data_IF_796574968891
#
_entry.id   IF_796574968891
#
_cell.length_a   1.000
_cell.length_b   1.000
_cell.length_c   1.000
_cell.angle_alpha   90.00
_cell.angle_beta   90.00
_cell.angle_gamma   90.00
#
_symmetry.space_group_name_H-M   'P 1'
#
loop_
_entity.id
_entity.type
_entity.pdbx_description
1 polymer ?
#
# COMPACT_ATOMS: atom_id res chain seq x y z
N UNK A 1 8.06 14.40 -27.97
CA UNK A 1 8.90 15.13 -27.25
C UNK A 1 8.71 14.63 -25.35
N UNK A 2 10.23 13.78 -25.65
CA UNK A 2 10.41 13.37 -24.01
C UNK A 2 10.33 14.00 -23.29
N UNK A 3 9.81 14.43 -22.33
CA UNK A 3 10.25 15.26 -20.87
C UNK A 3 11.62 14.25 -20.23
N UNK A 4 12.14 14.93 -20.16
CA UNK A 4 13.28 14.10 -18.87
C UNK A 4 12.41 13.95 -17.36
N UNK A 5 13.02 12.72 -17.14
CA UNK A 5 12.37 12.75 -15.78
C UNK A 5 13.51 13.61 -14.99
N UNK A 6 12.57 14.46 -13.81
CA UNK A 6 12.67 15.48 -12.84
C UNK A 6 13.76 14.58 -12.15
N UNK A 7 15.47 15.75 -11.88
CA UNK A 7 16.28 15.21 -10.96
C UNK A 7 15.51 15.83 -9.78
N UNK A 8 16.41 15.17 -8.78
CA UNK A 8 15.98 15.66 -7.19
C UNK A 8 16.28 17.27 -7.00
N UNK A 9 14.87 18.47 -6.92
CA UNK A 9 15.40 19.57 -6.97
C UNK A 9 16.32 20.11 -5.81
N UNK A 10 17.24 20.55 -6.00
CA UNK A 10 18.26 20.96 -4.82
C UNK A 10 17.77 21.66 -3.80
N UNK A 11 18.18 22.25 -2.74
CA UNK A 11 17.27 22.90 -1.57
C UNK A 11 17.48 24.36 -2.26
N UNK A 12 16.46 24.94 -2.32
CA UNK A 12 15.90 26.64 -2.90
C UNK A 12 15.73 25.69 -4.15
N UNK A 13 14.93 25.22 -5.21
CA UNK A 13 14.56 24.98 -6.53
C UNK A 13 12.59 24.82 -6.00
N UNK A 14 12.57 24.83 -4.91
CA UNK A 14 10.97 24.95 -4.10
C UNK A 14 10.63 25.76 -4.82
N UNK A 15 10.57 26.79 -5.84
CA UNK A 15 10.04 28.59 -5.74
C UNK A 15 9.90 28.55 -7.26
N UNK A 16 10.01 27.26 -8.32
CA UNK A 16 9.32 27.20 -9.36
C UNK A 16 8.50 26.79 -9.90
N UNK A 17 7.60 26.75 -10.84
CA UNK A 17 6.53 25.90 -11.06
C UNK A 17 6.47 24.28 -10.92
N UNK A 18 5.93 23.46 -9.68
CA UNK A 18 5.38 22.20 -9.56
C UNK A 18 4.15 22.21 -9.01
N UNK A 19 4.18 20.33 -9.00
CA UNK A 19 3.14 20.16 -8.40
C UNK A 19 3.28 19.36 -7.09
N UNK A 20 3.10 19.87 -5.84
CA UNK A 20 3.06 18.68 -4.29
C UNK A 20 2.28 18.78 -3.62
N UNK A 21 2.35 17.26 -3.17
CA UNK A 21 1.42 16.72 -2.15
C UNK A 21 2.33 17.17 -0.61
N UNK A 22 1.61 17.46 0.13
CA UNK A 22 1.83 17.73 1.71
C UNK A 22 1.03 17.02 2.65
N UNK A 23 1.54 16.57 3.93
CA UNK A 23 0.91 15.77 4.05
C UNK A 23 1.54 16.38 6.06
N UNK A 24 0.50 17.03 6.64
CA UNK A 24 0.98 17.37 8.32
C UNK A 24 0.52 16.45 9.41
N UNK A 25 0.82 15.85 10.13
CA UNK A 25 0.24 14.53 10.53
C UNK A 25 0.63 15.89 12.55
N UNK A 26 -1.10 15.37 13.06
CA UNK A 26 -0.84 15.77 14.50
C UNK A 26 -0.35 15.41 15.31
N UNK A 27 -0.03 16.08 16.41
CA UNK A 27 1.22 15.45 17.69
C UNK A 27 0.77 14.11 17.96
N UNK A 28 1.19 13.35 18.36
CA UNK A 28 1.26 11.83 18.63
C UNK A 28 0.01 10.59 17.94
N UNK A 29 -0.23 11.52 16.63
CA UNK A 29 -1.76 11.41 15.90
C UNK A 29 -2.63 11.01 16.69
N UNK A 30 -3.08 12.43 18.02
CA UNK A 30 -4.22 12.49 18.04
C UNK A 30 -5.32 13.08 17.33
N UNK A 31 -6.16 13.12 17.31
CA UNK A 31 -7.45 13.20 16.85
C UNK A 31 -7.68 14.97 17.16
N UNK A 32 -7.07 15.60 16.61
CA UNK A 32 -6.99 17.16 17.13
C UNK A 32 -8.14 17.68 16.09
N UNK A 33 -8.15 17.47 14.92
CA UNK A 33 -8.51 18.31 13.71
C UNK A 33 -10.07 17.63 13.24
N UNK A 34 -10.35 17.14 13.57
CA UNK A 34 -11.83 16.09 13.76
C UNK A 34 -11.91 14.91 14.15
N UNK A 35 -13.17 14.45 14.11
CA UNK A 35 -13.80 12.95 14.08
C UNK A 35 -14.48 12.24 12.82
N UNK A 36 -14.18 11.44 12.76
CA UNK A 36 -14.22 10.13 11.48
C UNK A 36 -15.81 9.84 11.51
N UNK A 37 -16.53 10.05 11.00
CA UNK A 37 -18.45 10.21 11.29
C UNK A 37 -18.64 9.97 9.54
N UNK A 38 -20.17 8.98 9.53
CA UNK A 38 -20.61 8.81 8.69
C UNK A 38 -21.98 9.33 8.29
N UNK A 39 -22.04 10.66 7.24
CA UNK A 39 -23.56 11.44 7.10
C UNK A 39 -24.63 10.63 6.26
N UNK A 40 -24.66 9.35 6.39
CA UNK A 40 -26.03 8.51 5.71
C UNK A 40 -25.48 8.03 3.87
N UNK A 41 -24.51 9.24 3.50
CA UNK A 41 -24.07 8.73 2.12
C UNK A 41 -23.06 8.64 1.70
N UNK A 42 -21.63 9.26 2.95
CA UNK A 42 -20.16 9.01 2.22
C UNK A 42 -19.69 9.28 3.92
N UNK A 43 -18.06 8.55 4.29
CA UNK A 43 -17.50 9.28 5.41
C UNK A 43 -17.68 10.59 5.40
N UNK A 44 -17.24 11.41 6.51
CA UNK A 44 -17.37 12.06 6.32
C UNK A 44 -16.10 12.76 7.56
N UNK A 45 -15.79 13.99 7.84
CA UNK A 45 -14.94 14.34 8.97
C UNK A 45 -15.15 15.53 9.58
N UNK A 46 -16.29 15.56 10.32
CA UNK A 46 -16.49 16.44 11.30
C UNK A 46 -15.16 17.16 12.12
N UNK A 47 -15.32 18.56 11.94
CA UNK A 47 -13.77 19.40 12.04
C UNK A 47 -14.22 19.77 13.50
N UNK A 48 -13.40 19.35 14.06
CA UNK A 48 -13.08 20.53 15.87
C UNK A 48 -12.96 22.01 15.18
N UNK A 49 -13.26 23.15 16.40
CA UNK A 49 -12.84 24.24 16.06
C UNK A 49 -11.13 24.01 15.52
N UNK A 50 -10.25 23.35 15.89
CA UNK A 50 -8.88 23.63 15.44
C UNK A 50 -8.87 23.04 14.49
N UNK A 51 -9.58 22.32 13.37
CA UNK A 51 -9.71 21.70 12.08
C UNK A 51 -9.88 22.81 11.46
N UNK A 52 -10.98 23.49 11.95
CA UNK A 52 -11.86 24.75 11.23
C UNK A 52 -10.46 25.95 10.69
N UNK A 53 -9.52 26.26 12.10
CA UNK A 53 -8.34 27.04 11.76
C UNK A 53 -7.50 26.66 10.73
N UNK A 54 -7.42 25.70 10.66
CA UNK A 54 -6.62 24.87 9.52
C UNK A 54 -6.97 25.47 7.95
N UNK A 55 -8.76 25.16 7.84
CA UNK A 55 -8.80 25.84 6.60
C UNK A 55 -8.81 27.50 6.53
N UNK A 56 -9.09 27.95 7.26
CA UNK A 56 -8.67 29.97 7.92
C UNK A 56 -7.58 30.25 7.35
N UNK A 57 -6.84 29.19 7.97
CA UNK A 57 -5.19 29.47 7.39
C UNK A 57 -4.69 29.52 6.22
N UNK A 58 -5.19 28.47 5.58
CA UNK A 58 -5.25 28.02 4.30
C UNK A 58 -5.84 28.79 3.53
N UNK A 59 -6.91 29.24 3.56
CA UNK A 59 -7.24 30.97 2.74
C UNK A 59 -6.53 31.46 2.74
N UNK A 60 -6.23 31.95 4.22
CA UNK A 60 -4.89 32.92 4.20
C UNK A 60 -3.75 33.10 3.55
N UNK A 61 -3.04 32.03 3.62
CA UNK A 61 -1.85 31.70 2.61
C UNK A 61 -2.45 31.85 1.28
N UNK A 62 -3.23 31.33 0.78
CA UNK A 62 -4.02 31.64 -1.14
C UNK A 62 -4.18 32.98 -0.80
N UNK A 63 -4.35 34.09 -0.12
CA UNK A 63 -4.38 35.46 -0.30
C UNK A 63 -3.15 35.91 -0.47
N UNK A 64 -2.24 35.54 0.75
CA UNK A 64 -0.92 36.06 0.45
C UNK A 64 0.42 35.56 -0.77
N UNK A 65 -0.31 34.75 -1.43
CA UNK A 65 0.62 33.38 -2.61
C UNK A 65 -0.09 33.32 -3.33
N UNK A 66 -0.56 34.41 -4.64
CA UNK A 66 -1.45 34.31 -5.44
C UNK A 66 -1.07 33.20 -6.58
N UNK A 67 0.50 33.02 -6.69
CA UNK A 67 0.92 31.39 -7.23
C UNK A 67 0.55 30.56 -6.46
N UNK A 68 -0.04 30.03 -5.74
CA UNK A 68 -0.04 28.97 -5.40
C UNK A 68 -1.73 28.84 -5.52
N UNK A 69 -1.85 27.59 -6.37
CA UNK A 69 -3.80 26.61 -6.18
C UNK A 69 -3.38 25.09 -5.54
N UNK A 70 -4.66 25.31 -4.37
CA UNK A 70 -4.67 23.99 -4.34
C UNK A 70 -5.64 23.27 -4.86
N UNK A 71 -5.34 21.95 -5.05
CA UNK A 71 -5.73 20.99 -6.44
C UNK A 71 -7.00 20.07 -5.64
N UNK A 72 -6.56 20.08 -4.04
CA UNK A 72 -7.31 18.70 -3.11
C UNK A 72 -6.89 19.36 -1.93
N UNK A 73 -7.54 19.06 -0.63
CA UNK A 73 -7.32 19.08 0.11
C UNK A 73 -8.24 17.91 1.14
N UNK A 74 -7.91 17.82 2.34
CA UNK A 74 -8.70 17.18 3.00
C UNK A 74 -8.12 17.20 4.75
N UNK A 75 -9.03 17.48 5.71
CA UNK A 75 -8.67 17.45 7.07
C UNK A 75 -8.60 16.47 7.33
N UNK A 76 -8.46 15.19 7.73
CA UNK A 76 -8.81 14.45 8.66
C UNK A 76 -7.99 14.37 9.89
N UNK A 77 -9.04 13.46 11.13
CA UNK A 77 -8.46 13.58 12.31
C UNK A 77 -7.01 13.99 12.97
N UNK A 78 -6.27 13.17 12.74
CA UNK A 78 -4.88 13.17 13.10
C UNK A 78 -4.12 14.01 12.20
N UNK A 79 -4.14 14.43 10.67
CA UNK A 79 -3.87 14.41 9.66
C UNK A 79 -4.15 15.70 9.04
N UNK A 80 -3.64 16.53 8.17
CA UNK A 80 -3.93 17.30 7.09
C UNK A 80 -3.48 16.96 5.89
N UNK A 81 -3.79 16.55 4.82
CA UNK A 81 -3.33 16.13 3.15
C UNK A 81 -3.84 17.54 2.40
N UNK A 82 -3.23 18.44 1.90
CA UNK A 82 -3.07 19.35 0.94
C UNK A 82 -2.39 19.09 -0.44
N UNK A 83 -2.74 18.69 -1.82
CA UNK A 83 -2.13 19.43 -2.83
C UNK A 83 -2.45 20.43 -3.57
N UNK A 84 -0.90 20.82 -3.58
CA UNK A 84 -0.74 22.01 -3.87
C UNK A 84 0.14 22.59 -5.43
N UNK A 85 -0.24 23.38 -6.36
CA UNK A 85 0.25 23.77 -7.62
C UNK A 85 0.68 25.06 -7.41
N UNK A 86 2.12 25.38 -7.63
CA UNK A 86 2.70 26.25 -7.60
C UNK A 86 3.15 26.90 -9.51
N UNK A 87 2.28 27.72 -9.73
CA UNK A 87 1.85 28.11 -10.99
C UNK A 87 2.90 29.37 -11.45
N UNK A 88 3.79 29.65 -10.79
CA UNK A 88 4.84 30.59 -11.31
C UNK A 88 6.07 30.94 -10.53
N UNK A 89 7.07 31.31 -11.14
CA UNK A 89 8.14 31.50 -10.08
C UNK A 89 7.93 32.05 -8.11
N UNK A 90 8.27 32.00 -7.33
CA UNK A 90 7.74 32.31 -6.44
C UNK A 90 8.94 33.08 -5.58
N UNK A 91 8.53 34.27 -4.82
CA UNK A 91 10.00 34.36 -3.94
C UNK A 91 10.37 33.50 -2.83
N UNK A 92 9.75 33.19 -2.11
CA UNK A 92 9.65 32.26 -0.96
C UNK A 92 9.53 30.65 -1.53
N UNK A 93 10.39 29.98 -1.58
CA UNK A 93 9.82 28.67 -1.20
C UNK A 93 8.44 28.00 -0.96
N UNK A 94 7.65 26.96 -1.68
CA UNK A 94 6.62 26.36 -1.02
C UNK A 94 6.78 25.98 0.33
N UNK A 95 8.19 25.36 0.59
CA UNK A 95 8.38 25.16 2.36
C UNK A 95 8.24 26.16 2.70
N UNK A 96 9.12 27.70 2.61
CA UNK A 96 8.73 28.15 3.68
C UNK A 96 7.35 28.73 3.98
N UNK A 97 6.49 28.89 2.42
CA UNK A 97 4.99 29.01 2.22
C UNK A 97 4.43 28.50 3.57
N UNK A 98 4.68 26.85 3.34
CA UNK A 98 3.80 25.55 4.03
C UNK A 98 4.03 25.86 5.56
N UNK A 99 5.35 26.45 6.14
CA UNK A 99 6.34 26.58 7.41
C UNK A 99 5.14 27.69 7.79
N UNK A 100 5.14 28.77 7.09
CA UNK A 100 4.42 30.04 7.61
C UNK A 100 2.99 29.65 7.88
N UNK A 101 2.39 28.72 7.17
CA UNK A 101 0.79 28.33 7.07
C UNK A 101 0.67 27.79 8.91
N UNK A 102 1.81 26.67 8.70
CA UNK A 102 1.53 26.15 10.24
C UNK A 102 1.89 26.81 11.13
N UNK A 103 2.87 27.95 11.32
CA UNK A 103 2.64 28.52 12.03
C UNK A 103 1.64 29.54 12.89
N UNK A 104 1.11 30.08 11.70
CA UNK A 104 -0.85 30.37 11.69
C UNK A 104 -1.17 29.58 12.55
N UNK A 105 -1.15 28.69 12.09
CA UNK A 105 -2.08 27.21 13.00
C UNK A 105 -1.55 27.34 13.91
N UNK A 106 -0.54 27.23 14.31
CA UNK A 106 0.08 27.00 15.86
C UNK A 106 -0.53 28.16 16.56
N UNK A 107 -0.01 29.20 16.29
CA UNK A 107 0.02 30.75 16.59
C UNK A 107 -2.20 31.13 17.31
N UNK A 108 -3.35 30.11 16.14
CA UNK A 108 -4.43 29.90 16.79
C UNK A 108 -4.63 28.94 17.73
N UNK A 109 -3.58 27.92 17.36
CA UNK A 109 -4.14 27.27 18.77
C UNK A 109 -3.64 27.38 19.89
N UNK A 110 -2.25 28.06 20.39
CA UNK A 110 -1.98 28.44 21.55
C UNK A 110 -3.54 30.06 21.92
N UNK A 111 -3.96 30.36 21.30
CA UNK A 111 -5.06 31.39 21.60
C UNK A 111 -6.16 30.15 22.41
N UNK A 112 -6.35 28.57 21.82
CA UNK A 112 -7.67 27.99 22.18
C UNK A 112 -6.99 27.41 23.34
N UNK A 113 -5.51 27.54 23.85
CA UNK A 113 -5.45 26.60 24.71
C UNK A 113 -4.45 25.26 25.02
N UNK A 114 -3.66 25.27 23.59
CA UNK A 114 -3.06 24.51 23.50
C UNK A 114 -1.76 24.85 23.97
N UNK A 115 -1.22 24.26 24.97
CA UNK A 115 0.55 24.67 25.20
C UNK A 115 1.43 23.95 24.36
N UNK A 116 1.04 22.61 23.99
CA UNK A 116 2.24 22.09 23.09
C UNK A 116 2.11 22.33 21.45
N UNK A 117 3.07 21.71 20.98
CA UNK A 117 2.82 21.75 19.62
C UNK A 117 2.10 20.97 19.15
N UNK A 118 1.05 21.25 18.30
CA UNK A 118 0.23 20.43 17.38
C UNK A 118 0.57 19.81 16.44
N UNK A 119 1.89 19.90 15.92
CA UNK A 119 2.19 18.63 14.63
C UNK A 119 3.50 18.09 15.55
N UNK A 120 3.68 16.57 15.23
CA UNK A 120 4.47 15.91 15.51
C UNK A 120 6.17 15.87 14.61
N UNK A 121 5.77 16.47 13.57
CA UNK A 121 7.22 16.70 12.32
C UNK A 121 7.11 17.33 11.71
N UNK A 122 8.10 17.57 10.71
CA UNK A 122 8.24 18.45 9.72
C UNK A 122 6.99 17.96 8.47
N UNK A 123 6.28 18.63 7.57
CA UNK A 123 5.30 18.22 6.94
C UNK A 123 6.25 17.03 5.71
N UNK A 124 5.43 16.37 5.42
CA UNK A 124 6.28 15.15 4.40
C UNK A 124 5.68 15.66 3.20
N UNK A 125 6.61 15.81 2.26
CA UNK A 125 6.54 16.34 0.78
C UNK A 125 6.80 15.44 -0.50
N UNK A 126 5.95 15.33 -0.92
CA UNK A 126 6.23 14.73 -2.34
C UNK A 126 5.78 15.51 -3.91
N UNK A 127 6.88 15.85 -4.34
CA UNK A 127 6.18 16.26 -5.70
C UNK A 127 5.90 15.19 -6.69
N UNK A 128 4.76 15.66 -7.65
CA UNK A 128 3.83 14.62 -8.56
C UNK A 128 4.63 15.03 -10.40
N UNK A 129 5.09 14.09 -10.45
CA UNK A 129 6.19 14.35 -11.79
C UNK A 129 5.81 13.77 -12.91
N UNK A 130 4.95 12.93 -12.52
CA UNK A 130 5.13 11.30 -13.80
C UNK A 130 3.48 11.73 -14.10
N UNK A 131 3.47 11.47 -14.96
CA UNK A 131 1.85 11.07 -15.83
C UNK A 131 1.09 10.54 -14.95
N UNK A 132 -0.54 11.17 -14.38
CA UNK A 132 -1.33 10.02 -13.90
C UNK A 132 -1.20 10.52 -12.73
N UNK A 133 0.25 10.69 -12.15
CA UNK A 133 0.30 11.34 -10.31
C UNK A 133 -0.30 11.49 -9.80
N UNK A 134 -0.49 13.25 -10.51
CA UNK A 134 -1.86 14.19 -10.03
C UNK A 134 -3.41 14.04 -9.61
N UNK A 135 -3.73 12.92 -11.14
CA UNK A 135 -5.08 12.27 -10.65
C UNK A 135 -5.29 11.50 -9.66
N UNK A 136 -4.39 10.41 -9.82
CA UNK A 136 -4.35 9.43 -8.68
C UNK A 136 -4.08 9.92 -7.23
N UNK A 137 -3.21 11.31 -6.97
CA UNK A 137 -3.41 11.66 -5.84
C UNK A 137 -4.62 12.56 -5.34
N UNK A 138 -5.40 13.42 -6.54
CA UNK A 138 -6.60 13.83 -6.13
C UNK A 138 -7.27 12.84 -5.55
N UNK A 139 -7.41 11.29 -6.50
CA UNK A 139 -8.45 10.71 -6.02
C UNK A 139 -8.32 10.30 -4.28
N UNK A 140 -6.55 10.02 -4.32
CA UNK A 140 -6.24 9.47 -2.85
C UNK A 140 -6.52 10.26 -1.79
N UNK A 141 -6.79 11.76 -1.59
CA UNK A 141 -7.27 12.84 -0.96
C UNK A 141 -8.40 12.43 -0.82
N UNK A 142 -9.02 12.73 -1.78
CA UNK A 142 -11.02 12.26 -1.54
C UNK A 142 -11.09 11.43 -0.80
N UNK A 143 -10.76 10.06 -1.29
CA UNK A 143 -10.84 9.04 -0.87
C UNK A 143 -10.71 8.88 0.76
N UNK A 144 -9.68 9.30 1.29
CA UNK A 144 -9.38 9.06 2.66
C UNK A 144 -10.20 8.82 3.95
N UNK A 145 -11.26 9.81 3.72
CA UNK A 145 -12.56 9.29 4.92
C UNK A 145 -13.10 8.66 4.54
N UNK A 146 -13.25 7.82 3.37
CA UNK A 146 -14.08 6.50 3.08
C UNK A 146 -13.47 5.25 3.35
N UNK A 147 -11.76 5.48 2.73
CA UNK A 147 -10.99 4.40 3.35
C UNK A 147 -10.66 4.26 4.87
N UNK A 148 -10.45 5.17 5.58
CA UNK A 148 -10.74 5.22 7.18
C UNK A 148 -11.80 4.96 7.89
N UNK A 149 -12.82 5.16 7.36
CA UNK A 149 -14.51 4.39 8.00
C UNK A 149 -14.47 3.13 7.72
N UNK A 150 -14.16 2.53 6.33
CA UNK A 150 -14.02 1.13 6.32
C UNK A 150 -12.84 0.39 6.69
N UNK A 151 -11.59 1.28 7.14
CA UNK A 151 -11.09 0.28 8.17
C UNK A 151 -11.75 0.20 9.59
N UNK A 152 -12.24 1.53 10.35
CA UNK A 152 -13.25 1.30 11.49
C UNK A 152 -14.16 0.45 11.29
N UNK A 153 -15.00 0.01 10.25
CA UNK A 153 -15.93 -0.90 10.10
C UNK A 153 -15.16 -2.59 10.10
N UNK A 154 -14.05 -2.52 9.51
CA UNK A 154 -14.18 -3.97 9.21
C UNK A 154 -12.52 -3.74 9.98
N UNK A 155 -11.94 -3.96 10.91
CA UNK A 155 -10.62 -3.66 11.85
C UNK A 155 -9.79 -5.17 11.83
N UNK A 156 -10.38 -5.60 11.88
CA UNK A 156 -9.91 -7.21 11.91
C UNK A 156 -8.86 -7.64 10.49
N UNK A 157 -9.58 -7.38 9.43
CA UNK A 157 -9.54 -7.35 7.81
C UNK A 157 -7.83 -6.32 7.89
N UNK A 158 -7.51 -5.81 8.46
CA UNK A 158 -6.83 -4.29 8.59
C UNK A 158 -5.61 -4.82 9.66
N UNK A 159 -5.65 -5.87 10.57
CA UNK A 159 -4.73 -6.42 11.35
C UNK A 159 -3.66 -7.34 10.96
N UNK A 160 -2.46 -6.95 11.83
CA UNK A 160 -1.17 -7.68 11.19
C UNK A 160 -1.74 -8.78 12.15
N UNK A 161 -1.56 -10.04 12.09
CA UNK A 161 -1.32 -11.22 12.72
C UNK A 161 0.11 -11.99 12.74
N UNK A 162 0.74 -11.73 14.07
CA UNK A 162 2.22 -12.18 13.78
C UNK A 162 2.63 -13.36 13.61
N UNK A 163 1.59 -14.14 14.23
CA UNK A 163 1.85 -15.87 13.82
C UNK A 163 0.41 -16.69 13.23
N UNK A 164 0.22 -16.93 12.21
CA UNK A 164 -0.94 -17.44 11.42
C UNK A 164 -0.30 -18.90 11.35
N UNK A 165 -0.64 -20.01 12.03
CA UNK A 165 -0.48 -21.38 11.45
C UNK A 165 -1.17 -22.24 10.57
N UNK A 166 -0.49 -22.28 9.15
CA UNK A 166 -1.47 -23.54 8.30
C UNK A 166 -0.10 -24.25 7.74
N UNK A 167 -1.12 -25.90 7.95
CA UNK A 167 0.19 -26.41 7.09
C UNK A 167 1.00 -26.86 8.13
N UNK A 168 1.19 -26.34 9.52
CA UNK A 168 2.68 -26.91 10.27
C UNK A 168 3.64 -25.73 9.97
N UNK A 169 3.32 -24.48 8.73
CA UNK A 169 4.05 -23.50 8.71
C UNK A 169 3.65 -22.35 9.61
N UNK A 170 4.47 -20.99 9.53
CA UNK A 170 4.55 -20.16 10.44
C UNK A 170 3.84 -19.23 9.59
N UNK A 171 3.32 -18.08 9.51
CA UNK A 171 3.51 -16.48 8.95
C UNK A 171 3.01 -15.47 9.55
N UNK A 172 3.49 -13.98 9.18
CA UNK A 172 2.66 -13.06 9.40
C UNK A 172 1.82 -12.80 8.61
N UNK A 173 0.07 -12.32 9.11
CA UNK A 173 -0.37 -12.61 7.50
C UNK A 173 -1.67 -11.34 7.86
N UNK A 174 -2.13 -10.27 6.77
CA UNK A 174 -3.07 -9.16 7.09
C UNK A 174 -4.25 -9.31 6.01
N UNK A 175 -5.52 -9.73 6.29
CA UNK A 175 -6.74 -9.74 5.44
C UNK A 175 -7.49 -10.38 6.35
N UNK A 176 -8.23 -11.42 4.90
CA UNK A 176 -9.35 -12.43 5.77
C UNK A 176 -8.86 -13.55 5.95
N UNK A 177 -8.05 -13.96 6.83
CA UNK A 177 -7.84 -14.94 7.32
C UNK A 177 -8.31 -16.54 6.77
N UNK A 178 -9.52 -15.81 6.95
CA UNK A 178 -11.02 -17.25 6.40
C UNK A 178 -10.47 -17.55 4.73
N UNK A 179 -9.81 -17.21 4.08
CA UNK A 179 -9.30 -17.84 2.49
C UNK A 179 -8.64 -18.86 2.83
N UNK A 180 -8.14 -19.25 4.06
CA UNK A 180 -7.06 -20.08 4.36
C UNK A 180 -7.40 -21.43 4.41
N UNK A 181 -9.29 -21.20 5.00
CA UNK A 181 -9.92 -22.38 4.90
C UNK A 181 -11.10 -23.04 3.74
N UNK A 182 -11.00 -21.89 2.64
CA UNK A 182 -11.85 -21.92 1.34
C UNK A 182 -11.29 -23.03 0.66
N UNK A 183 -12.51 -24.46 0.41
CA UNK A 183 -11.71 -25.50 -0.15
C UNK A 183 -10.71 -25.84 -1.70
N UNK A 184 -12.17 -24.96 -2.36
CA UNK A 184 -11.68 -24.72 -3.40
C UNK A 184 -10.47 -23.85 -3.88
N UNK A 185 -9.24 -23.95 -4.75
CA UNK A 185 -8.21 -23.01 -4.86
C UNK A 185 -7.68 -23.10 -5.73
N UNK A 186 -6.80 -22.70 -6.33
CA UNK A 186 -5.66 -22.93 -7.67
C UNK A 186 -4.76 -21.67 -7.40
N UNK A 187 -3.50 -22.49 -8.06
CA UNK A 187 -1.98 -21.28 -8.35
C UNK A 187 -2.14 -21.30 -9.23
N UNK A 188 -1.24 -20.03 -9.66
CA UNK A 188 -1.11 -19.36 -10.30
C UNK A 188 0.64 -19.06 -10.04
N UNK A 189 1.50 -20.19 -10.72
CA UNK A 189 2.98 -19.95 -11.31
C UNK A 189 3.05 -19.54 -12.88
N UNK A 190 3.70 -18.57 -12.57
CA UNK A 190 4.24 -18.41 -14.05
C UNK A 190 5.71 -18.22 -14.79
N UNK A 191 6.05 -19.08 -15.72
CA UNK A 191 8.31 -18.85 -16.04
C UNK A 191 7.92 -17.40 -16.53
N UNK A 192 8.92 -17.14 -16.49
CA UNK A 192 9.52 -15.41 -16.55
C UNK A 192 9.49 -15.53 -18.01
N UNK A 193 9.84 -16.36 -18.87
CA UNK A 193 10.00 -16.41 -20.51
C UNK A 193 8.58 -16.78 -21.08
N UNK A 194 7.49 -16.49 -20.02
CA UNK A 194 5.97 -17.61 -20.87
C UNK A 194 6.16 -16.13 -22.04
N UNK A 195 4.88 -16.93 -22.87
CA UNK A 195 4.86 -15.52 -24.41
C UNK A 195 3.25 -14.96 -23.57
N UNK A 196 3.19 -14.10 -24.58
CA UNK A 196 1.68 -13.12 -24.42
C UNK A 196 0.32 -14.10 -23.81
N UNK A 197 0.66 -15.20 -25.35
CA UNK A 197 0.02 -16.60 -25.44
C UNK A 197 -0.49 -16.96 -24.36
N UNK A 198 0.49 -17.45 -23.66
CA UNK A 198 0.62 -18.64 -22.29
C UNK A 198 -0.29 -18.13 -21.35
N UNK A 199 0.15 -16.89 -21.41
CA UNK A 199 -0.10 -15.44 -20.46
C UNK A 199 -1.77 -15.33 -20.05
N UNK A 200 -2.34 -14.85 -21.20
CA UNK A 200 -3.55 -14.93 -21.70
C UNK A 200 -4.42 -16.57 -21.53
N UNK A 201 -3.88 -17.47 -22.20
CA UNK A 201 -4.85 -19.00 -21.47
C UNK A 201 -4.63 -19.31 -20.12
N UNK A 202 -3.46 -18.62 -19.68
CA UNK A 202 -3.49 -19.06 -18.03
C UNK A 202 -4.87 -18.28 -17.43
N UNK A 203 -4.73 -16.72 -17.47
CA UNK A 203 -5.34 -15.54 -17.45
C UNK A 203 -6.56 -16.20 -17.46
N UNK A 204 -7.46 -16.82 -18.40
CA UNK A 204 -8.59 -17.24 -19.20
C UNK A 204 -9.23 -18.18 -18.00
N UNK A 205 -8.23 -19.41 -17.78
CA UNK A 205 -8.63 -20.06 -17.04
C UNK A 205 -8.43 -20.32 -15.42
N UNK A 206 -8.00 -19.19 -15.45
CA UNK A 206 -7.99 -18.36 -13.83
C UNK A 206 -9.14 -17.62 -13.58
N UNK A 207 -9.73 -17.25 -14.53
CA UNK A 207 -11.02 -16.08 -14.30
C UNK A 207 -12.08 -16.78 -14.27
N UNK A 208 -12.18 -18.11 -15.48
CA UNK A 208 -12.98 -19.44 -15.33
C UNK A 208 -13.60 -19.91 -13.81
N UNK A 209 -12.16 -20.58 -13.29
CA UNK A 209 -12.23 -21.16 -11.98
C UNK A 209 -12.52 -20.05 -10.39
N UNK A 210 -12.38 -18.41 -11.12
CA UNK A 210 -11.85 -17.67 -9.70
C UNK A 210 -14.12 -17.54 -9.82
N UNK A 211 -14.48 -17.22 -11.25
CA UNK A 211 -15.92 -17.22 -11.70
C UNK A 211 -17.05 -18.26 -10.44
N UNK A 212 -16.22 -19.66 -10.35
CA UNK A 212 -16.79 -20.75 -10.18
C UNK A 212 -16.52 -20.67 -8.85
N UNK A 213 -16.13 -19.44 -7.87
CA UNK A 213 -15.56 -19.04 -6.28
C UNK A 213 -14.12 -19.77 -5.80
N UNK A 214 -13.29 -20.08 -6.97
CA UNK A 214 -12.26 -20.84 -6.27
C UNK A 214 -11.47 -19.32 -5.92
N UNK A 215 -10.47 -19.90 -4.83
CA UNK A 215 -9.65 -18.76 -4.77
C UNK A 215 -8.15 -18.93 -4.92
N UNK A 216 -7.67 -17.75 -5.48
CA UNK A 216 -6.79 -17.80 -5.76
C UNK A 216 -5.24 -17.59 -5.12
N UNK A 217 -4.09 -18.33 -5.12
CA UNK A 217 -2.96 -18.22 -4.64
C UNK A 217 -1.06 -18.23 -5.52
N UNK A 218 -0.96 -17.08 -5.03
CA UNK A 218 -0.37 -16.66 -5.82
C UNK A 218 1.51 -15.48 -5.41
N UNK A 219 2.84 -15.92 -5.81
CA UNK A 219 4.10 -14.96 -5.23
C UNK A 219 3.66 -13.64 -5.62
N UNK A 220 2.90 -13.82 -7.05
CA UNK A 220 3.02 -12.39 -7.96
C UNK A 220 4.51 -11.69 -7.79
N UNK A 221 5.16 -13.03 -8.34
CA UNK A 221 6.71 -12.32 -8.71
C UNK A 221 6.96 -12.23 -9.99
N UNK A 222 6.70 -13.42 -11.02
CA UNK A 222 6.60 -12.87 -12.98
C UNK A 222 5.42 -11.74 -13.45
N UNK A 223 6.05 -11.24 -14.36
CA UNK A 223 4.97 -10.62 -14.88
C UNK A 223 3.98 -11.18 -15.39
N UNK A 224 3.78 -12.05 -15.84
CA UNK A 224 2.61 -13.30 -16.36
C UNK A 224 1.90 -13.34 -14.53
N UNK A 225 2.38 -13.97 -13.59
CA UNK A 225 1.68 -13.87 -12.72
C UNK A 225 0.86 -12.26 -11.93
N UNK A 226 2.07 -11.22 -12.15
CA UNK A 226 1.31 -9.97 -11.97
C UNK A 226 0.31 -9.71 -12.60
N UNK A 227 0.02 -9.45 -13.98
CA UNK A 227 -0.78 -9.52 -14.82
C UNK A 227 -2.23 -10.34 -14.43
N UNK A 228 -2.15 -11.59 -14.23
CA UNK A 228 -3.64 -12.56 -13.82
C UNK A 228 -3.89 -12.07 -12.25
N UNK A 229 -2.71 -11.26 -11.73
CA UNK A 229 -3.18 -10.88 -10.58
C UNK A 229 -4.34 -9.77 -10.07
N UNK A 230 -3.69 -9.07 -11.19
CA UNK A 230 -3.89 -8.06 -11.52
C UNK A 230 -5.57 -7.35 -12.22
N UNK A 231 -5.70 -8.77 -12.79
CA UNK A 231 -6.82 -8.89 -13.36
C UNK A 231 -8.41 -9.34 -12.45
N UNK A 232 -7.52 -10.37 -11.86
CA UNK A 232 -8.47 -11.21 -10.88
C UNK A 232 -9.10 -10.20 -9.77
N UNK A 233 -8.16 -9.44 -9.18
CA UNK A 233 -8.18 -7.99 -8.08
C UNK A 233 -9.24 -7.16 -9.14
N UNK A 234 -9.06 -6.79 -9.86
CA UNK A 234 -10.14 -6.29 -10.58
C UNK A 234 -11.44 -6.25 -10.91
N UNK A 235 -11.42 -7.23 -10.92
CA UNK A 235 -12.81 -8.31 -10.87
C UNK A 235 -13.65 -8.43 -9.76
N UNK A 236 -12.31 -7.96 -8.35
CA UNK A 236 -12.44 -8.85 -7.05
C UNK A 236 -13.00 -9.98 -6.51
N UNK A 237 -12.54 -10.57 -7.84
CA UNK A 237 -12.10 -11.76 -7.05
C UNK A 237 -11.00 -12.60 -5.95
N UNK A 238 -11.08 -13.34 -4.51
CA UNK A 238 -10.91 -13.40 -3.72
C UNK A 238 -9.16 -14.11 -3.91
N UNK A 239 -8.13 -13.33 -3.16
CA UNK A 239 -6.97 -13.89 -3.42
C UNK A 239 -5.52 -13.54 -2.47
N UNK A 240 -5.30 -14.89 -1.99
CA UNK A 240 -3.64 -15.27 -1.04
C UNK A 240 -2.63 -14.46 -1.70
N UNK A 241 -1.82 -13.65 -1.50
CA UNK A 241 -0.75 -13.42 -2.03
C UNK A 241 0.67 -13.54 -1.20
N UNK A 242 1.46 -14.11 -1.65
CA UNK A 242 2.57 -14.62 -0.69
C UNK A 242 3.68 -13.48 -1.05
N UNK A 243 4.13 -12.72 -0.39
CA UNK A 243 4.94 -11.43 -0.12
C UNK A 243 5.96 -12.14 0.12
N UNK A 244 7.12 -11.90 -1.00
CA UNK A 244 8.52 -11.93 -1.27
C UNK A 244 9.41 -10.61 0.19
N UNK A 245 8.47 -9.60 0.34
CA UNK A 245 9.47 -7.98 0.98
C UNK A 245 9.01 -8.42 2.32
N UNK A 246 7.81 -8.74 2.71
CA UNK A 246 7.11 -9.03 4.22
C UNK A 246 6.53 -7.88 4.34
N UNK A 247 6.09 -7.89 5.55
CA UNK A 247 5.86 -6.67 6.36
C UNK A 247 6.93 -5.97 7.55
N UNK A 248 6.43 -4.59 7.90
CA UNK A 248 6.99 -4.20 8.63
C UNK A 248 7.22 -5.23 9.87
N UNK A 249 8.82 -5.15 10.48
CA UNK A 249 9.19 -5.63 11.34
C UNK A 249 8.66 -5.35 12.87
N UNK A 250 8.65 -6.05 13.92
CA UNK A 250 7.59 -5.82 14.81
C UNK A 250 8.04 -4.83 15.71
N UNK A 251 7.59 -4.54 16.14
CA UNK A 251 7.99 -3.37 17.38
C UNK A 251 8.45 -1.78 16.37
N UNK A 252 8.53 -2.10 14.92
CA UNK A 252 8.95 -1.26 14.35
C UNK A 252 7.52 0.08 14.28
N UNK A 253 7.92 1.46 14.33
CA UNK A 253 7.25 2.86 14.24
C UNK A 253 6.41 2.60 12.57
N UNK A 254 6.31 1.44 11.94
CA UNK A 254 6.06 1.76 11.14
C UNK A 254 4.67 0.22 11.02
N UNK A 255 4.70 -0.67 11.88
CA UNK A 255 3.62 -1.15 12.32
C UNK A 255 2.24 -0.74 12.61
N UNK A 256 2.45 -0.16 13.14
CA UNK A 256 1.12 0.43 14.22
C UNK A 256 0.11 1.04 12.83
N UNK A 257 0.43 1.94 11.80
CA UNK A 257 -0.11 2.26 10.81
C UNK A 257 -0.46 1.60 9.44
N UNK A 258 1.12 0.13 9.41
CA UNK A 258 0.60 -0.50 8.51
C UNK A 258 -0.74 -0.71 7.97
N UNK A 259 -1.02 -1.04 6.47
CA UNK A 259 -2.03 -1.17 5.72
C UNK A 259 -1.33 -1.22 4.28
N UNK A 260 -2.39 -2.67 3.78
CA UNK A 260 -1.59 -2.68 2.40
C UNK A 260 -2.18 -1.55 1.46
N UNK A 261 -1.01 -1.13 0.63
CA UNK A 261 -1.05 -0.05 -0.58
C UNK A 261 -2.00 0.24 -1.75
N UNK A 262 -2.73 1.31 -1.92
CA UNK A 262 -3.11 1.36 -3.32
C UNK A 262 -4.14 -0.06 -3.23
N UNK A 263 -4.19 -0.65 -4.71
CA UNK A 263 -4.79 -1.61 -4.71
C UNK A 263 -5.30 -2.65 -4.42
N UNK A 264 -4.25 -3.32 -3.37
CA UNK A 264 -4.89 -4.15 -2.42
C UNK A 264 -5.76 -3.34 -0.99
N UNK A 265 -5.67 -2.65 -0.92
CA UNK A 265 -6.65 -1.42 0.25
C UNK A 265 -7.64 -2.19 -0.33
N UNK A 266 -8.37 -1.97 -1.21
CA UNK A 266 -10.13 -1.80 -1.75
C UNK A 266 -10.34 -3.76 -1.60
N UNK A 267 -9.59 -4.71 -2.18
CA UNK A 267 -9.53 -5.84 -2.41
C UNK A 267 -9.16 -6.36 -0.64
N UNK A 268 -8.60 -5.90 0.05
CA UNK A 268 -8.44 -5.94 1.69
C UNK A 268 -10.08 -6.02 2.28
N UNK A 269 -10.09 -4.67 2.17
CA UNK A 269 -11.55 -3.80 2.89
C UNK A 269 -12.97 -4.99 2.41
N UNK A 270 -13.26 -5.07 1.35
CA UNK A 270 -13.82 -5.83 0.87
C UNK A 270 -13.91 -7.86 0.73
N UNK A 271 -12.84 -8.18 2.24
CA UNK A 271 -12.44 -9.04 2.53
C UNK A 271 -12.09 -10.19 1.13
N UNK A 272 -11.34 -9.72 0.28
CA UNK A 272 -11.19 -10.35 -0.96
C UNK A 272 -9.85 -10.33 -0.97
N UNK A 273 -8.87 -10.38 -0.32
CA UNK A 273 -7.28 -10.06 0.25
C UNK A 273 -6.40 -10.98 1.50
N UNK A 274 -6.06 -12.21 1.52
CA UNK A 274 -4.97 -12.32 2.69
C UNK A 274 -3.65 -11.62 1.85
N UNK A 275 -2.79 -11.31 2.58
CA UNK A 275 -1.54 -11.48 2.43
C UNK A 275 -0.68 -11.78 3.53
N UNK A 276 0.34 -12.97 2.97
CA UNK A 276 1.44 -13.85 3.91
C UNK A 276 2.78 -13.74 3.78
N UNK A 277 2.83 -13.58 4.50
CA UNK A 277 4.84 -13.94 4.61
C UNK A 277 4.69 -14.79 5.46
N UNK A 278 5.69 -16.01 5.00
CA UNK A 278 6.25 -17.13 5.54
C UNK A 278 7.54 -16.45 6.18
N UNK A 279 7.76 -17.09 7.58
CA UNK A 279 8.77 -16.76 8.64
C UNK A 279 9.80 -17.76 7.86
N UNK A 280 11.00 -17.31 8.59
CA UNK A 280 12.31 -17.69 8.05
C UNK A 280 12.28 -19.17 8.27
N UNK A 281 11.51 -19.77 9.27
CA UNK A 281 11.72 -21.09 9.61
C UNK A 281 10.47 -21.66 8.58
N UNK A 282 9.42 -20.90 7.91
CA UNK A 282 8.52 -21.46 7.31
C UNK A 282 9.43 -21.81 6.07
N UNK A 283 10.42 -20.75 5.61
CA UNK A 283 10.75 -21.09 4.12
C UNK A 283 12.05 -22.16 4.29
N UNK A 284 12.78 -22.57 5.53
CA UNK A 284 13.52 -23.34 5.66
C UNK A 284 13.07 -24.59 6.40
N UNK A 285 11.66 -25.10 6.13
CA UNK A 285 10.92 -26.04 6.87
C UNK A 285 11.78 -27.11 5.71
N UNK A 286 11.92 -28.50 6.32
CA UNK A 286 12.49 -29.28 6.12
C UNK A 286 11.56 -29.97 4.61
N UNK A 287 10.19 -29.59 4.78
CA UNK A 287 9.36 -30.34 3.39
C UNK A 287 9.70 -29.34 2.35
N UNK A 288 9.38 -28.12 3.04
CA UNK A 288 10.00 -26.51 1.51
C UNK A 288 11.19 -26.68 1.28
N UNK A 289 12.09 -27.34 1.77
CA UNK A 289 13.37 -26.91 1.31
C UNK A 289 13.69 -28.39 0.01
N UNK A 290 13.22 -29.42 0.59
CA UNK A 290 13.03 -30.79 -0.26
C UNK A 290 12.46 -30.23 -1.62
N UNK A 291 11.47 -29.68 -1.33
CA UNK A 291 9.96 -29.68 -2.24
C UNK A 291 11.25 -28.30 -3.12
N UNK A 292 11.45 -27.20 -2.50
CA UNK A 292 12.40 -26.54 -3.36
C UNK A 292 13.82 -26.82 -4.16
N UNK A 293 14.43 -27.44 -3.80
CA UNK A 293 15.72 -28.29 -4.17
C UNK A 293 14.81 -28.98 -5.33
N UNK A 294 14.21 -30.00 -5.05
CA UNK A 294 14.09 -30.47 -6.23
C UNK A 294 12.82 -29.86 -7.35
N UNK A 295 12.37 -28.73 -7.68
CA UNK A 295 11.84 -27.83 -8.33
C UNK A 295 12.95 -27.25 -9.13
N UNK A 296 14.74 -26.89 -8.12
CA UNK A 296 15.55 -26.15 -8.86
C UNK A 296 16.23 -27.21 -9.65
N UNK A 297 16.65 -28.40 -9.08
CA UNK A 297 17.01 -29.49 -9.82
C UNK A 297 16.15 -29.86 -11.17
N UNK A 298 14.71 -29.95 -11.33
CA UNK A 298 14.28 -30.69 -12.55
C UNK A 298 14.42 -28.99 -13.14
N UNK A 299 14.54 -27.81 -12.57
CA UNK A 299 14.37 -26.71 -13.69
C UNK A 299 15.95 -26.46 -14.42
N UNK A 300 17.19 -27.30 -13.58
CA UNK A 300 18.39 -27.43 -14.43
C UNK A 300 18.39 -28.20 -15.41
N UNK A 301 18.18 -29.75 -15.14
CA UNK A 301 18.45 -30.69 -15.61
C UNK A 301 17.40 -30.53 -16.97
N UNK A 302 16.38 -30.00 -17.20
CA UNK A 302 15.17 -29.43 -17.74
C UNK A 302 16.12 -28.37 -19.34
N UNK A 303 17.24 -27.67 -18.60
CA UNK A 303 18.02 -26.44 -19.40
C UNK A 303 19.19 -27.40 -19.37
N UNK A 304 19.50 -28.79 -19.58
CA UNK A 304 20.85 -29.61 -19.44
C UNK A 304 21.76 -29.02 -18.86
N UNK A 305 21.66 -28.11 -18.05
CA UNK A 305 22.60 -28.05 -16.69
C UNK A 305 23.08 -29.13 -15.37
N UNK A 306 24.30 -28.90 -15.13
CA UNK A 306 24.05 -30.02 -13.68
C UNK A 306 23.86 -28.99 -12.77
N UNK A 307 23.22 -29.42 -11.75
CA UNK A 307 22.52 -28.97 -10.83
C UNK A 307 23.27 -28.61 -9.23
N UNK A 308 23.35 -27.61 -8.66
CA UNK A 308 24.47 -27.33 -7.30
C UNK A 308 23.37 -26.41 -6.59
N UNK A 309 23.88 -26.86 -5.05
CA UNK A 309 22.80 -26.24 -4.36
C UNK A 309 22.67 -24.87 -4.30
N UNK A 310 21.84 -23.89 -3.86
CA UNK A 310 21.64 -22.36 -3.83
C UNK A 310 21.72 -22.14 -2.25
N UNK A 311 22.36 -21.29 -1.76
CA UNK A 311 21.92 -20.41 -0.29
C UNK A 311 20.66 -20.39 0.07
N UNK A 312 20.04 -20.52 1.13
CA UNK A 312 18.65 -20.28 0.93
C UNK A 312 18.15 -18.92 0.96
N UNK A 313 19.26 -18.08 1.21
CA UNK A 313 19.28 -17.08 1.40
C UNK A 313 19.10 -16.00 -0.14
N UNK A 314 19.36 -16.59 -1.18
CA UNK A 314 19.37 -16.61 -2.16
C UNK A 314 18.17 -15.69 -2.85
N UNK A 315 17.84 -14.68 -3.61
CA UNK A 315 16.23 -14.61 -4.10
C UNK A 315 15.74 -16.19 -4.92
N UNK A 316 16.58 -16.36 -5.75
CA UNK A 316 15.97 -17.64 -6.37
C UNK A 316 15.66 -18.45 -5.60
N UNK A 317 16.34 -19.10 -4.70
CA UNK A 317 15.42 -20.09 -3.60
C UNK A 317 14.26 -19.48 -3.10
N UNK A 318 14.45 -18.11 -2.30
CA UNK A 318 12.32 -17.81 -1.32
C UNK A 318 12.03 -17.97 -2.57
N UNK A 319 12.15 -17.23 -3.69
CA UNK A 319 10.94 -17.27 -4.99
C UNK A 319 10.82 -18.73 -5.07
N UNK A 320 11.07 -19.51 -5.54
CA UNK A 320 11.32 -21.08 -5.76
C UNK A 320 10.27 -21.64 -4.34
N UNK A 321 10.80 -21.74 -2.93
CA UNK A 321 10.19 -21.82 -1.69
C UNK A 321 8.61 -20.95 -1.36
N UNK A 322 9.02 -19.68 -2.01
CA UNK A 322 7.14 -18.67 -2.00
C UNK A 322 6.06 -19.53 -3.14
N UNK A 323 6.57 -20.31 -4.39
CA UNK A 323 5.68 -20.78 -5.11
C UNK A 323 5.68 -22.88 -4.55
N UNK A 324 6.22 -23.32 -3.74
CA UNK A 324 6.44 -24.54 -3.30
C UNK A 324 5.33 -23.99 -1.71
N UNK A 325 5.20 -23.37 -1.20
CA UNK A 325 4.17 -23.00 -0.19
C UNK A 325 2.92 -22.72 -0.60
N UNK A 326 3.15 -22.07 -1.42
CA UNK A 326 1.55 -22.02 -2.39
C UNK A 326 0.61 -22.91 -2.62
N UNK A 327 1.62 -24.07 -3.10
CA UNK A 327 1.33 -25.53 -3.91
C UNK A 327 1.15 -26.11 -2.77
N UNK A 328 1.67 -26.14 -1.64
CA UNK A 328 0.97 -26.97 -0.30
C UNK A 328 0.03 -26.43 -0.12
N UNK A 329 -0.19 -25.25 0.09
CA UNK A 329 -1.27 -24.18 0.72
C UNK A 329 -2.25 -24.93 -0.04
N UNK A 330 -2.46 -25.11 -1.29
CA UNK A 330 -3.23 -25.03 -1.97
C UNK A 330 -3.92 -26.70 -2.42
N UNK A 331 -2.83 -27.55 -2.22
CA UNK A 331 -3.09 -29.13 -2.22
C UNK A 331 -3.37 -29.77 -1.04
N UNK A 332 -3.55 -29.10 0.68
CA UNK A 332 -3.89 -29.48 1.47
C UNK A 332 -5.55 -30.21 1.13
N UNK A 333 -6.45 -29.66 0.41
CA UNK A 333 -7.49 -30.28 0.02
C UNK A 333 -7.73 -31.06 -0.29
N UNK A 334 -7.00 -31.41 -1.59
CA UNK A 334 -6.88 -32.61 -2.54
C UNK A 334 -7.06 -34.65 -1.89
N UNK A 335 -6.92 -34.47 -0.65
CA UNK A 335 -6.80 -35.95 -0.31
C UNK A 335 -8.75 -36.34 0.16
#
# INVERSE_FOLDING_TARGET
>A
MEKEPFEWQAPGAWRKPCIVHVTMVAKNRQHLFGTLAFDGTKAVVEKTPLGWVLIAQQKKMLALCPEIKILADKVMPDHHHIVIQVTQTMKRSIKEVVRGYMQGCKAEARKMGFEQNIYDDVPFYRSLCHKGQLEAMIKYVFANADRAWKRKQNPDLFRLHRRTEVCGLTFTSLGNIFLLDWPDCQMIETSRNATDEQIQQQLQTALQAAQCGVVTYTAAISNGERTITKALREQGFPLVILLNDGFPKEGSPHEKYYKPGGVYFEACSNGKLLLLEPSEQAITAPTIRAAAENTLRKKAEAKHFSYSPIPVSSQRYKFVALNEIARMLCGRFSD
#
